data_IF_788925522946
#
_entry.id   IF_788925522946
#
_cell.length_a   1.000
_cell.length_b   1.000
_cell.length_c   1.000
_cell.angle_alpha   90.00
_cell.angle_beta   90.00
_cell.angle_gamma   90.00
#
_symmetry.space_group_name_H-M   'P 1'
#
loop_
_entity.id
_entity.type
_entity.pdbx_description
1 polymer ?
#
# COMPACT_ATOMS: atom_id res chain seq x y z
N UNK A 1 -5.75 -1.73 47.65
CA UNK A 1 -5.44 -1.16 45.87
C UNK A 1 -4.56 -1.71 45.39
N UNK A 2 -4.09 -2.87 44.74
CA UNK A 2 -2.93 -3.44 43.98
C UNK A 2 -1.51 -3.32 43.96
N UNK A 3 -0.71 -3.02 44.00
CA UNK A 3 0.29 -2.35 42.96
C UNK A 3 0.54 -3.29 41.58
N UNK A 4 0.19 -4.68 41.41
CA UNK A 4 0.20 -5.31 40.44
C UNK A 4 -0.80 -4.93 39.00
N UNK A 5 -2.19 -4.50 40.10
CA UNK A 5 -3.09 -3.95 39.40
C UNK A 5 -3.34 -2.64 38.59
N UNK A 6 -2.36 -1.46 39.09
CA UNK A 6 -2.24 -0.53 38.86
C UNK A 6 -1.15 -0.74 37.99
N UNK A 7 0.12 -1.23 37.55
CA UNK A 7 1.18 -1.88 36.39
C UNK A 7 0.61 -2.59 35.31
N UNK A 8 -0.66 -3.53 35.57
CA UNK A 8 -1.38 -3.78 33.89
C UNK A 8 -2.17 -2.95 33.57
N UNK A 9 -2.73 -1.78 34.73
CA UNK A 9 -3.74 -0.66 33.93
C UNK A 9 -3.02 0.32 33.22
N UNK A 10 -1.49 0.56 33.55
CA UNK A 10 -0.77 1.15 33.11
C UNK A 10 -0.33 0.55 31.27
N UNK A 11 0.17 -0.38 31.96
CA UNK A 11 0.24 -1.01 30.48
C UNK A 11 -0.65 -1.50 29.32
N UNK A 12 -1.82 -1.25 29.91
CA UNK A 12 -2.87 -1.36 28.78
C UNK A 12 -3.44 -0.01 27.83
N UNK A 13 -3.14 0.57 28.91
CA UNK A 13 -3.02 2.41 28.37
C UNK A 13 -2.34 2.63 27.18
N UNK A 14 -0.44 2.01 27.71
CA UNK A 14 0.22 2.39 26.58
C UNK A 14 0.29 1.42 25.34
N UNK A 15 -0.47 0.27 25.40
CA UNK A 15 -0.49 -0.60 24.07
C UNK A 15 -2.23 -0.13 23.60
N UNK A 16 -2.94 1.02 24.26
CA UNK A 16 -3.77 1.56 23.52
C UNK A 16 -3.13 2.25 22.64
N UNK A 17 -2.48 3.36 23.33
CA UNK A 17 -2.04 4.67 22.71
C UNK A 17 -1.15 3.57 21.39
N UNK A 18 -0.18 2.96 21.87
CA UNK A 18 0.64 2.27 20.76
C UNK A 18 -0.53 1.59 19.40
N UNK A 19 -1.48 1.21 19.80
CA UNK A 19 -2.37 0.70 18.66
C UNK A 19 -2.66 1.76 18.23
N UNK A 20 -3.31 2.78 18.52
CA UNK A 20 -3.90 4.19 18.20
C UNK A 20 -2.93 4.96 17.64
N UNK A 21 -1.82 4.85 17.51
CA UNK A 21 -0.44 5.45 16.84
C UNK A 21 -0.47 5.23 15.51
N UNK A 22 0.18 3.76 15.61
CA UNK A 22 0.13 2.55 14.60
C UNK A 22 -1.15 2.61 13.43
N UNK A 23 -2.20 3.20 13.55
CA UNK A 23 -3.16 3.13 13.30
C UNK A 23 -2.91 4.11 12.28
N UNK A 24 -3.00 5.50 12.79
CA UNK A 24 -2.93 6.77 12.88
C UNK A 24 -1.85 6.81 11.67
N UNK A 25 -0.69 6.33 11.91
CA UNK A 25 0.64 6.19 10.22
C UNK A 25 0.34 5.70 9.69
N UNK A 26 -0.65 4.61 9.66
CA UNK A 26 -0.78 3.85 9.00
C UNK A 26 -1.85 4.53 7.52
N UNK A 27 -3.02 4.90 8.47
CA UNK A 27 -3.84 5.81 7.73
C UNK A 27 -3.20 7.26 6.55
N UNK A 28 -1.69 7.88 7.53
CA UNK A 28 -1.46 8.99 7.08
C UNK A 28 -0.51 8.64 6.08
N UNK A 29 0.00 7.15 5.85
CA UNK A 29 1.22 6.62 5.01
C UNK A 29 0.15 6.12 3.82
N UNK A 30 -1.66 5.52 4.29
CA UNK A 30 -2.43 5.31 2.29
C UNK A 30 -2.69 6.48 1.97
N UNK A 31 -3.24 7.47 2.57
CA UNK A 31 -3.13 9.24 2.01
C UNK A 31 -2.00 10.00 1.28
N UNK A 32 -0.47 9.40 1.88
CA UNK A 32 0.42 9.96 1.61
C UNK A 32 0.17 9.17 0.02
N UNK A 33 0.59 7.85 -0.37
CA UNK A 33 0.45 7.11 -1.06
C UNK A 33 -0.86 7.05 -2.54
N UNK A 34 -1.56 7.16 -2.41
CA UNK A 34 -2.90 7.96 -2.92
C UNK A 34 -2.48 9.22 -3.51
N UNK A 35 -2.27 10.17 -2.79
CA UNK A 35 -1.77 11.48 -2.90
C UNK A 35 -0.55 11.35 -4.13
N UNK A 36 0.41 10.43 -4.52
CA UNK A 36 1.46 10.17 -4.93
C UNK A 36 0.71 9.72 -6.45
N UNK A 37 -0.13 8.88 -6.42
CA UNK A 37 -0.43 7.98 -7.51
C UNK A 37 -1.19 9.15 -8.05
N UNK A 38 -2.13 9.80 -7.43
CA UNK A 38 -2.91 10.69 -8.16
C UNK A 38 -2.00 11.92 -8.92
N UNK A 39 -1.45 12.61 -8.22
CA UNK A 39 0.09 13.29 -8.94
C UNK A 39 0.51 12.75 -10.01
N UNK A 40 0.90 11.58 -10.06
CA UNK A 40 1.33 11.03 -11.68
C UNK A 40 0.05 10.46 -12.46
N UNK A 41 -1.26 10.44 -11.86
CA UNK A 41 -1.98 10.35 -13.00
C UNK A 41 -2.26 11.71 -13.65
N UNK A 42 -2.06 12.88 -13.04
CA UNK A 42 -2.19 13.84 -13.23
C UNK A 42 -1.46 14.19 -14.55
N UNK A 43 -0.34 14.06 -14.25
CA UNK A 43 0.68 14.33 -14.82
C UNK A 43 0.87 13.66 -16.11
N UNK A 44 0.95 12.18 -16.45
CA UNK A 44 0.61 11.16 -16.86
C UNK A 44 0.14 11.88 -19.01
N UNK A 45 -1.33 12.54 -19.25
CA UNK A 45 -1.92 12.55 -20.11
C UNK A 45 -0.94 13.37 -20.88
N UNK A 46 -0.39 14.59 -20.36
CA UNK A 46 0.20 15.70 -20.63
C UNK A 46 1.66 14.84 -21.45
N UNK A 47 2.48 13.67 -20.34
CA UNK A 47 3.56 12.97 -20.88
C UNK A 47 3.57 12.48 -22.18
N UNK A 48 2.10 11.27 -22.11
CA UNK A 48 1.64 11.09 -22.95
C UNK A 48 1.47 11.44 -24.49
N UNK A 49 1.10 12.50 -24.50
CA UNK A 49 0.24 13.36 -25.64
C UNK A 49 1.66 13.91 -25.86
N UNK A 50 2.58 14.36 -25.19
CA UNK A 50 3.99 14.76 -25.76
C UNK A 50 5.06 14.14 -26.71
N UNK A 51 4.59 12.92 -25.80
CA UNK A 51 5.82 11.46 -26.83
C UNK A 51 5.07 10.79 -27.80
N UNK A 52 3.53 10.75 -27.84
CA UNK A 52 2.69 10.66 -28.76
C UNK A 52 3.38 11.51 -30.04
N UNK A 53 3.25 12.79 -30.12
CA UNK A 53 3.48 13.83 -30.88
C UNK A 53 5.18 13.81 -31.43
N UNK A 54 6.02 13.64 -30.63
CA UNK A 54 7.29 13.29 -30.81
C UNK A 54 7.43 12.04 -31.77
N UNK A 55 6.57 11.00 -31.37
CA UNK A 55 6.53 9.53 -31.95
C UNK A 55 6.30 9.78 -33.93
N UNK A 56 5.26 10.53 -34.00
CA UNK A 56 4.76 11.06 -35.29
C UNK A 56 5.44 11.95 -35.96
N UNK A 57 6.13 13.02 -35.31
CA UNK A 57 7.06 13.93 -35.99
C UNK A 57 8.47 12.92 -36.13
N UNK A 58 8.93 12.09 -35.18
CA UNK A 58 10.03 11.12 -35.98
C UNK A 58 9.80 10.26 -36.81
N UNK A 59 8.81 9.58 -37.24
CA UNK A 59 8.07 8.64 -38.12
C UNK A 59 8.09 9.31 -39.68
N UNK A 60 7.29 10.61 -39.16
CA UNK A 60 6.96 11.37 -40.96
C UNK A 60 9.01 12.25 -40.95
N UNK A 61 9.70 12.38 -40.44
CA UNK A 61 10.96 12.86 -40.52
C UNK A 61 11.54 11.54 -41.50
N UNK A 62 11.70 10.34 -40.51
CA UNK A 62 12.19 9.77 -41.12
C UNK A 62 11.57 8.80 -42.60
N UNK A 63 9.82 8.52 -42.68
CA UNK A 63 9.46 8.82 -44.02
C UNK A 63 10.11 9.83 -45.10
N UNK A 64 10.29 11.03 -44.79
CA UNK A 64 10.59 12.10 -45.54
C UNK A 64 11.95 12.27 -46.11
N UNK A 65 12.77 11.98 -44.82
CA UNK A 65 14.53 12.22 -45.04
C UNK A 65 15.11 10.52 -45.56
N UNK A 66 14.29 9.47 -45.23
CA UNK A 66 14.95 7.88 -44.91
C UNK A 66 16.19 8.10 -44.31
N UNK A 67 16.03 8.35 -42.89
CA UNK A 67 17.28 8.90 -42.32
C UNK A 67 16.76 8.22 -40.87
N UNK A 68 17.01 6.73 -40.46
CA UNK A 68 17.24 6.02 -39.34
C UNK A 68 17.27 6.79 -37.92
N UNK A 69 18.12 7.51 -38.18
CA UNK A 69 18.46 8.43 -37.06
C UNK A 69 17.88 9.47 -36.21
N UNK A 70 16.54 9.70 -37.29
CA UNK A 70 15.27 10.24 -36.28
C UNK A 70 14.28 9.42 -35.65
N UNK A 71 14.67 8.00 -35.46
CA UNK A 71 13.99 7.33 -34.35
C UNK A 71 14.41 7.45 -33.05
N UNK A 72 15.90 7.70 -33.04
CA UNK A 72 16.68 7.84 -31.79
C UNK A 72 15.27 8.38 -30.90
N UNK A 73 14.85 9.49 -30.93
CA UNK A 73 13.81 10.21 -29.94
C UNK A 73 12.81 9.08 -29.23
N UNK A 74 12.42 8.35 -30.28
CA UNK A 74 11.69 6.78 -30.13
C UNK A 74 12.15 6.23 -29.04
N UNK A 75 13.23 5.38 -29.94
CA UNK A 75 13.41 4.50 -29.03
C UNK A 75 14.13 4.58 -27.42
N UNK A 76 14.49 5.95 -27.30
CA UNK A 76 13.87 6.67 -26.11
C UNK A 76 13.18 6.89 -25.31
N UNK A 77 12.16 7.56 -26.27
CA UNK A 77 11.02 7.34 -25.28
C UNK A 77 9.65 6.74 -25.17
N UNK A 78 10.00 5.06 -26.17
CA UNK A 78 9.00 4.52 -25.84
C UNK A 78 8.97 3.30 -23.94
N UNK A 79 10.59 3.31 -23.63
CA UNK A 79 10.82 2.73 -22.74
C UNK A 79 10.56 3.75 -21.60
N UNK A 80 10.50 4.93 -21.53
CA UNK A 80 10.04 6.14 -20.42
C UNK A 80 8.70 6.27 -20.05
N UNK A 81 8.07 5.77 -21.53
CA UNK A 81 6.08 6.36 -21.33
C UNK A 81 6.60 4.93 -20.55
N UNK A 82 7.09 3.55 -21.07
CA UNK A 82 6.27 2.08 -20.67
C UNK A 82 6.65 2.14 -18.77
N UNK A 83 7.49 2.93 -18.31
CA UNK A 83 8.02 3.12 -16.93
C UNK A 83 7.19 3.94 -16.56
N UNK A 84 6.43 5.11 -17.16
CA UNK A 84 5.21 5.98 -16.44
C UNK A 84 4.27 5.62 -16.96
N UNK A 85 3.59 4.59 -17.72
CA UNK A 85 2.42 3.94 -17.56
C UNK A 85 2.31 3.35 -16.36
N UNK A 86 3.39 2.27 -15.99
CA UNK A 86 3.09 1.33 -15.29
C UNK A 86 3.37 2.04 -14.10
N UNK A 87 3.71 3.02 -13.34
CA UNK A 87 4.07 3.55 -12.40
C UNK A 87 2.94 4.33 -12.22
N UNK A 88 2.26 4.85 -13.40
CA UNK A 88 0.51 5.81 -13.26
C UNK A 88 -0.28 4.47 -12.67
N UNK A 89 -0.63 3.54 -13.03
CA UNK A 89 -1.53 2.99 -13.33
C UNK A 89 -1.80 1.74 -12.35
N UNK A 90 -0.60 2.72 -11.46
CA UNK A 90 -0.53 1.15 -10.07
C UNK A 90 -0.87 0.09 -9.51
N UNK A 91 -0.34 -0.41 -10.86
CA UNK A 91 -0.66 -1.88 -11.42
C UNK A 91 0.06 -2.88 -9.98
N UNK A 92 0.91 -2.34 -9.67
CA UNK A 92 2.03 -3.23 -8.89
C UNK A 92 1.62 -3.38 -7.41
N UNK A 93 1.31 -1.65 -7.27
CA UNK A 93 0.87 -2.10 -5.65
C UNK A 93 -1.11 -2.65 -5.51
N UNK A 94 -1.90 -2.33 -6.69
CA UNK A 94 -2.78 -3.48 -7.07
C UNK A 94 -2.67 -4.52 -6.60
N UNK A 95 -1.35 -5.53 -7.74
CA UNK A 95 -1.39 -6.87 -8.01
C UNK A 95 -0.36 -7.28 -6.75
N UNK A 96 0.23 -6.16 -5.73
CA UNK A 96 0.85 -6.41 -4.31
C UNK A 96 -0.61 -6.79 -3.07
N UNK A 97 -1.94 -5.65 -3.46
CA UNK A 97 -2.37 -5.68 -2.28
C UNK A 97 -3.39 -6.39 -2.53
N UNK A 98 -3.55 -6.60 -3.50
CA UNK A 98 -4.29 -8.52 -4.06
C UNK A 98 -4.06 -9.20 -3.36
N UNK A 99 -2.01 -9.58 -3.65
CA UNK A 99 -1.48 -10.97 -3.81
C UNK A 99 -1.60 -11.24 -2.23
N UNK A 100 -1.57 -10.18 -1.19
CA UNK A 100 -1.49 -9.70 0.50
C UNK A 100 -2.77 -9.97 0.94
N UNK A 101 -3.64 -9.55 0.29
CA UNK A 101 -5.43 -10.04 0.72
C UNK A 101 -5.59 -11.28 0.72
N UNK A 102 -5.04 -12.05 -0.88
CA UNK A 102 -5.42 -13.38 -0.68
C UNK A 102 -4.34 -14.39 -0.19
N UNK A 103 -3.20 -13.93 0.71
CA UNK A 103 -2.53 -14.38 1.61
C UNK A 103 -3.24 -14.30 3.45
N UNK A 104 -3.92 -12.49 3.66
CA UNK A 104 -4.19 -12.64 4.51
C UNK A 104 -5.75 -13.89 4.53
N UNK A 105 -6.62 -14.00 3.38
CA UNK A 105 -7.49 -14.70 3.05
C UNK A 105 -7.55 -15.92 3.60
N UNK A 106 -6.24 -16.64 3.08
CA UNK A 106 -5.74 -18.34 3.28
C UNK A 106 -5.68 -18.37 4.87
N UNK A 107 -4.62 -17.25 5.09
CA UNK A 107 -4.13 -17.39 7.00
C UNK A 107 -5.57 -17.64 7.29
N UNK A 108 -6.30 -16.62 7.17
CA UNK A 108 -7.84 -16.62 7.92
C UNK A 108 -8.57 -18.04 7.69
N UNK A 109 -8.48 -18.75 6.56
CA UNK A 109 -9.05 -19.74 6.17
C UNK A 109 -8.30 -20.77 6.87
N UNK A 110 -7.02 -20.88 7.38
CA UNK A 110 -6.58 -21.93 7.07
C UNK A 110 -5.81 -22.12 9.14
N UNK A 111 -6.57 -21.07 9.76
CA UNK A 111 -6.62 -20.96 11.16
C UNK A 111 -7.50 -20.16 11.78
N UNK A 112 -8.26 -21.13 12.41
CA UNK A 112 -9.71 -20.97 13.82
C UNK A 112 -8.92 -19.50 14.37
N UNK A 113 -10.34 -19.09 15.12
CA UNK A 113 -10.60 -17.73 14.69
C UNK A 113 -9.48 -17.25 15.30
N UNK A 114 -8.57 -16.20 15.18
CA UNK A 114 -7.86 -14.87 15.43
C UNK A 114 -8.27 -14.38 17.43
N UNK A 115 -7.78 -14.87 18.23
CA UNK A 115 -7.94 -14.81 19.42
C UNK A 115 -7.90 -13.19 19.29
N UNK A 116 -8.96 -12.73 19.42
CA UNK A 116 -9.11 -10.80 19.48
C UNK A 116 -8.82 -10.50 20.92
N UNK A 117 -7.78 -9.53 21.26
CA UNK A 117 -7.50 -9.42 22.38
C UNK A 117 -8.91 -9.17 23.88
N UNK A 118 -9.93 -8.96 22.82
CA UNK A 118 -11.28 -9.68 23.93
C UNK A 118 -11.33 -10.87 24.54
N UNK A 119 -11.12 -11.62 23.62
CA UNK A 119 -11.28 -13.17 24.25
C UNK A 119 -10.24 -13.47 24.84
N UNK A 120 -8.78 -12.93 24.97
CA UNK A 120 -8.24 -13.20 25.96
C UNK A 120 -8.49 -12.50 27.48
N UNK A 121 -9.06 -11.05 27.12
CA UNK A 121 -9.83 -10.22 28.48
C UNK A 121 -10.94 -11.36 29.03
N UNK A 122 -11.82 -11.59 28.49
CA UNK A 122 -12.79 -12.50 28.74
C UNK A 122 -11.70 -13.84 29.24
N UNK A 123 -11.36 -14.60 28.73
CA UNK A 123 -10.61 -16.00 29.60
C UNK A 123 -9.33 -15.45 30.81
N UNK A 124 -9.08 -14.56 30.66
CA UNK A 124 -8.14 -13.84 31.85
C UNK A 124 -9.30 -13.89 33.27
N UNK A 125 -10.86 -12.79 32.59
CA UNK A 125 -11.09 -12.73 33.80
C UNK A 125 -11.89 -14.04 34.23
N UNK A 126 -12.31 -15.13 33.34
CA UNK A 126 -12.74 -16.42 33.87
C UNK A 126 -11.49 -17.17 34.60
N UNK A 127 -10.48 -17.12 34.49
CA UNK A 127 -9.41 -17.56 35.13
C UNK A 127 -9.33 -16.92 36.55
N UNK A 128 -9.44 -15.44 36.62
CA UNK A 128 -9.20 -14.83 37.92
C UNK A 128 -10.39 -14.72 38.82
N UNK A 129 -11.44 -15.28 38.41
CA UNK A 129 -13.14 -15.45 38.62
C UNK A 129 -12.84 -17.26 39.58
N UNK A 130 -11.60 -17.73 38.97
CA UNK A 130 -11.98 -18.93 39.37
C UNK A 130 -10.29 -19.27 40.90
N UNK A 131 -9.90 -18.27 40.62
CA UNK A 131 -9.12 -18.36 41.73
C UNK A 131 -9.20 -17.81 43.03
N UNK A 132 -10.38 -17.32 43.61
CA UNK A 132 -11.17 -16.58 44.60
C UNK A 132 -11.90 -17.64 45.11
N UNK A 133 -12.16 -18.99 44.86
CA UNK A 133 -12.99 -19.94 45.15
C UNK A 133 -12.13 -21.17 46.03
N UNK A 134 -10.89 -21.07 46.61
CA UNK A 134 -10.56 -22.24 47.09
C UNK A 134 -9.45 -21.14 48.51
#
# INVERSE_FOLDING_TARGET
MNKESMVNTIRLLENQKVEREIAFQEALDERKRALELAKLQYAYPYKAVASIAVTLISGVSTYRHKNLLYLIPVAIALPYLAYETDASLGRNTERIKRRADLLYRKRLAEHEPHILMADIKHRLKELQGGSDVE
#
